data_IF_969614695061
#
_entry.id   IF_969614695061
#
_cell.length_a   1.000
_cell.length_b   1.000
_cell.length_c   1.000
_cell.angle_alpha   90.00
_cell.angle_beta   90.00
_cell.angle_gamma   90.00
#
_symmetry.space_group_name_H-M   'P 1'
#
loop_
_entity.id
_entity.type
_entity.pdbx_description
1 polymer ?
#
# COMPACT_ATOMS: atom_id res chain seq x y z
N UNK A 1 -6.89 20.36 -5.73
CA UNK A 1 -5.72 19.60 -5.38
C UNK A 1 -5.77 18.30 -5.57
N UNK A 2 -6.45 17.49 -4.74
CA UNK A 2 -7.10 15.85 -5.19
C UNK A 2 -7.64 15.55 -6.55
N UNK A 3 -8.66 16.37 -7.09
CA UNK A 3 -9.16 16.25 -7.91
C UNK A 3 -8.45 16.46 -9.59
N UNK A 4 -7.28 17.64 -8.80
CA UNK A 4 -6.32 17.84 -9.94
C UNK A 4 -5.31 16.22 -10.64
N UNK A 5 -4.98 16.57 -8.98
CA UNK A 5 -4.17 14.80 -9.19
C UNK A 5 -5.23 13.56 -10.12
N UNK A 6 -6.05 13.66 -9.42
CA UNK A 6 -7.16 12.47 -10.43
C UNK A 6 -7.41 12.89 -11.70
N UNK A 7 -7.95 14.27 -12.03
CA UNK A 7 -7.46 14.13 -13.42
C UNK A 7 -6.59 14.24 -14.26
N UNK A 8 -5.58 14.67 -14.00
CA UNK A 8 -3.78 14.49 -14.48
C UNK A 8 -4.04 12.55 -14.61
N UNK A 9 -3.73 12.00 -13.27
CA UNK A 9 -3.66 10.97 -13.60
C UNK A 9 -4.57 10.10 -14.45
N UNK A 10 -5.73 10.14 -14.75
CA UNK A 10 -6.70 9.07 -15.76
C UNK A 10 -6.70 9.92 -17.02
N UNK A 11 -6.14 11.29 -17.13
CA UNK A 11 -5.90 11.97 -18.74
C UNK A 11 -4.25 11.29 -19.44
N UNK A 12 -3.56 11.44 -18.61
CA UNK A 12 -2.18 10.64 -19.16
C UNK A 12 -1.96 9.44 -19.25
N UNK A 13 -1.71 8.96 -20.32
CA UNK A 13 -0.96 7.64 -20.08
C UNK A 13 -0.46 6.88 -19.40
N UNK A 14 1.12 7.96 -19.29
CA UNK A 14 2.03 7.83 -18.24
C UNK A 14 1.65 8.19 -16.69
N UNK A 15 2.44 7.30 -15.87
CA UNK A 15 2.67 7.03 -14.22
C UNK A 15 2.75 8.64 -14.28
N UNK A 16 1.89 9.49 -13.22
CA UNK A 16 2.13 10.53 -13.72
C UNK A 16 3.03 10.71 -11.95
N UNK A 17 3.74 12.14 -12.07
CA UNK A 17 5.09 11.91 -10.60
C UNK A 17 4.18 12.71 -9.69
N UNK A 18 4.20 12.47 -8.35
CA UNK A 18 3.87 12.99 -7.44
C UNK A 18 4.57 13.41 -6.41
N UNK A 19 4.60 14.86 -6.18
CA UNK A 19 5.81 15.64 -5.84
C UNK A 19 5.43 15.41 -4.30
N UNK A 20 5.93 16.03 -2.83
CA UNK A 20 5.67 15.56 -1.76
C UNK A 20 4.82 16.90 -1.34
N UNK A 21 5.49 17.93 -2.07
CA UNK A 21 4.53 19.15 -2.05
C UNK A 21 3.20 19.06 -2.06
N UNK A 22 2.73 18.22 -3.02
CA UNK A 22 1.67 18.01 -3.71
C UNK A 22 0.64 16.92 -2.87
N UNK A 23 1.65 16.08 -2.53
CA UNK A 23 1.00 15.26 -1.19
C UNK A 23 0.64 15.86 0.11
N UNK A 24 1.89 17.18 0.70
CA UNK A 24 0.85 17.72 1.37
C UNK A 24 0.10 18.40 1.51
N UNK A 25 -0.28 19.32 0.63
CA UNK A 25 -0.89 20.20 -0.16
C UNK A 25 -2.52 19.15 -0.04
N UNK A 26 -2.53 17.88 -0.50
CA UNK A 26 -3.66 17.18 -0.64
C UNK A 26 -4.17 16.49 0.92
N UNK A 27 -2.97 15.96 1.72
CA UNK A 27 -2.73 16.01 3.05
C UNK A 27 -3.88 16.84 4.05
N UNK A 28 -2.84 18.54 3.84
CA UNK A 28 -3.73 19.45 4.31
C UNK A 28 -5.30 19.72 4.17
N UNK A 29 -5.57 19.31 2.92
CA UNK A 29 -6.90 19.82 2.41
C UNK A 29 -7.86 18.87 3.48
N UNK A 30 -7.31 17.45 3.29
CA UNK A 30 -8.15 16.17 4.05
C UNK A 30 -8.15 17.06 5.64
N UNK A 31 -7.26 17.08 6.41
CA UNK A 31 -7.12 17.78 7.31
C UNK A 31 -8.04 18.69 7.84
N UNK A 32 -7.62 19.48 7.41
CA UNK A 32 -8.41 20.84 7.40
C UNK A 32 -10.00 20.58 7.46
N UNK A 33 -10.95 20.14 6.16
CA UNK A 33 -12.31 19.45 5.85
C UNK A 33 -12.33 18.56 7.21
N UNK A 34 -11.51 17.62 7.37
CA UNK A 34 -11.91 17.24 8.81
C UNK A 34 -12.45 17.66 10.01
N UNK A 35 -11.42 18.37 10.60
CA UNK A 35 -11.49 19.73 11.13
C UNK A 35 -12.68 20.53 11.60
N UNK A 36 -12.86 21.04 10.27
CA UNK A 36 -13.91 22.07 9.52
C UNK A 36 -15.24 21.33 10.57
N UNK A 37 -15.81 19.73 9.49
CA UNK A 37 -16.61 18.81 10.21
C UNK A 37 -16.81 18.88 12.01
N UNK A 38 -16.04 18.46 12.09
CA UNK A 38 -15.54 17.61 13.87
C UNK A 38 -15.50 18.93 14.72
N UNK A 39 -15.43 20.22 14.17
CA UNK A 39 -15.54 21.44 15.00
C UNK A 39 -17.09 22.21 15.14
N UNK A 40 -18.25 21.60 14.03
CA UNK A 40 -18.95 21.89 13.99
C UNK A 40 -20.14 20.67 14.05
N UNK A 41 -19.77 19.55 15.10
CA UNK A 41 -20.52 18.24 15.01
C UNK A 41 -21.44 17.82 13.76
N UNK A 42 -20.92 18.14 12.65
CA UNK A 42 -21.48 17.59 11.55
C UNK A 42 -21.16 16.24 10.91
N UNK A 43 -21.90 15.43 11.68
CA UNK A 43 -21.05 13.84 11.80
C UNK A 43 -21.43 13.12 10.73
N UNK A 44 -22.10 13.04 10.17
CA UNK A 44 -22.94 12.63 8.59
C UNK A 44 -22.34 13.18 7.63
N UNK A 45 -21.50 14.57 7.61
CA UNK A 45 -20.91 14.98 6.22
C UNK A 45 -18.94 14.60 6.84
N UNK A 46 -18.76 14.41 8.12
CA UNK A 46 -17.62 13.58 8.33
C UNK A 46 -17.53 12.37 7.30
N UNK A 47 -18.58 11.62 7.91
CA UNK A 47 -18.06 10.05 7.24
C UNK A 47 -18.79 10.08 5.62
N UNK A 48 -19.25 11.10 5.41
CA UNK A 48 -19.25 11.17 3.72
C UNK A 48 -18.35 11.43 3.20
N UNK A 49 -17.49 12.62 4.17
CA UNK A 49 -16.41 12.89 3.59
C UNK A 49 -15.28 11.80 3.63
N UNK A 50 -14.79 11.26 5.17
CA UNK A 50 -14.27 10.37 4.95
C UNK A 50 -14.53 8.90 3.85
N UNK A 51 -15.67 8.59 3.80
CA UNK A 51 -15.78 7.17 2.86
C UNK A 51 -15.53 8.08 1.07
N UNK A 52 -15.78 9.22 0.99
CA UNK A 52 -15.32 9.75 -0.54
C UNK A 52 -13.75 10.07 -0.33
N UNK A 53 -12.94 10.50 0.37
CA UNK A 53 -11.72 10.32 0.31
C UNK A 53 -10.96 8.79 0.43
N UNK A 54 -11.48 7.68 1.37
CA UNK A 54 -11.24 6.50 0.93
C UNK A 54 -11.39 5.85 0.04
N UNK A 55 -12.44 5.77 -0.56
CA UNK A 55 -12.85 5.47 -2.21
C UNK A 55 -11.85 6.01 -3.34
N UNK A 56 -11.98 7.29 -3.29
CA UNK A 56 -10.81 7.96 -4.14
C UNK A 56 -9.19 7.61 -3.93
N UNK A 57 -8.67 7.27 -2.84
CA UNK A 57 -7.37 6.84 -3.01
C UNK A 57 -7.03 5.86 -3.11
N UNK A 58 -8.29 4.29 -3.12
CA UNK A 58 -8.23 3.04 -3.26
C UNK A 58 -8.04 3.24 -4.84
N UNK A 59 -9.13 3.59 -5.48
CA UNK A 59 -9.41 3.64 -6.80
C UNK A 59 -8.12 4.44 -7.18
N UNK A 60 -7.58 5.91 -7.09
CA UNK A 60 -6.39 6.23 -7.48
C UNK A 60 -4.89 5.22 -6.88
N UNK A 61 -4.84 4.34 -5.98
CA UNK A 61 -4.09 3.42 -5.90
C UNK A 61 -4.10 2.43 -6.58
N UNK A 62 -5.08 1.96 -7.50
CA UNK A 62 -5.20 0.98 -8.78
C UNK A 62 -5.06 1.50 -9.56
N UNK A 63 -5.37 2.56 -10.31
CA UNK A 63 -5.02 2.92 -11.21
C UNK A 63 -3.57 3.64 -12.01
N UNK A 64 -2.58 3.66 -10.62
CA UNK A 64 -1.54 4.29 -10.68
C UNK A 64 -0.27 2.50 -10.47
N UNK A 65 -1.03 1.89 -9.44
CA UNK A 65 -0.61 0.37 -9.94
C UNK A 65 -0.49 -0.53 -11.31
N UNK A 66 -1.64 -0.37 -11.92
CA UNK A 66 -1.85 -0.54 -13.49
C UNK A 66 -0.94 -0.07 -14.18
N UNK A 67 -0.83 1.47 -14.35
CA UNK A 67 -0.16 1.81 -15.14
C UNK A 67 1.70 1.71 -14.78
N UNK A 68 2.33 1.56 -13.74
CA UNK A 68 2.98 1.19 -12.91
C UNK A 68 3.86 0.04 -13.66
N UNK A 69 2.82 -1.11 -13.90
CA UNK A 69 2.94 -2.43 -14.60
C UNK A 69 3.06 -2.26 -15.84
N UNK A 70 2.49 -1.37 -16.52
CA UNK A 70 2.27 -0.74 -18.38
C UNK A 70 3.37 -0.62 -18.44
N UNK A 71 4.00 0.73 -17.75
CA UNK A 71 5.17 0.96 -18.35
C UNK A 71 6.37 -0.07 -17.91
N UNK A 72 6.36 -1.43 -17.59
CA UNK A 72 7.44 -2.19 -17.64
C UNK A 72 8.38 -1.60 -16.01
N UNK A 73 7.39 -1.60 -14.87
CA UNK A 73 8.09 -0.97 -13.83
C UNK A 73 9.30 0.34 -13.91
N UNK A 74 8.82 1.37 -14.58
CA UNK A 74 9.36 2.72 -14.38
C UNK A 74 8.90 3.48 -14.57
N UNK A 75 9.69 3.56 -13.04
CA UNK A 75 9.33 5.41 -12.19
C UNK A 75 9.94 6.13 -12.23
N UNK A 76 9.81 7.31 -11.94
CA UNK A 76 10.59 8.65 -12.04
C UNK A 76 11.42 8.44 -10.10
N UNK A 77 12.32 8.64 -9.96
CA UNK A 77 12.65 8.36 -8.39
C UNK A 77 12.40 9.50 -7.62
N UNK A 78 11.66 10.29 -8.15
CA UNK A 78 10.91 11.67 -7.76
C UNK A 78 9.70 12.04 -7.22
N UNK A 79 9.15 10.33 -7.23
CA UNK A 79 7.63 10.72 -6.97
C UNK A 79 7.42 9.89 -6.00
N UNK A 80 7.04 10.30 -5.18
CA UNK A 80 6.41 10.00 -3.28
C UNK A 80 6.74 8.82 -3.34
N UNK A 81 5.87 8.31 -4.07
CA UNK A 81 5.24 6.88 -3.63
C UNK A 81 6.41 5.61 -4.40
N UNK A 82 6.90 6.36 -5.24
CA UNK A 82 7.85 5.17 -5.85
C UNK A 82 9.00 4.25 -5.33
N UNK A 83 9.24 4.21 -4.07
CA UNK A 83 9.86 3.32 -3.21
C UNK A 83 8.58 2.18 -2.85
N UNK A 84 7.28 2.77 -2.78
CA UNK A 84 5.76 1.80 -2.28
C UNK A 84 5.89 1.02 -3.12
N UNK A 85 5.78 1.97 -4.50
CA UNK A 85 4.75 0.59 -5.86
C UNK A 85 6.32 -0.19 -6.16
N UNK A 86 7.22 0.08 -5.97
CA UNK A 86 8.11 -1.03 -6.57
C UNK A 86 8.22 -2.13 -5.59
N UNK A 87 8.52 -1.87 -4.11
CA UNK A 87 7.62 -2.84 -3.06
C UNK A 87 6.75 -3.77 -3.28
N UNK A 88 5.68 -3.25 -3.75
CA UNK A 88 4.50 -3.80 -4.62
C UNK A 88 4.62 -4.96 -5.71
N UNK A 89 5.37 -4.28 -6.68
CA UNK A 89 5.94 -5.16 -7.59
C UNK A 89 6.53 -6.15 -7.05
N UNK A 90 7.52 -5.73 -6.25
CA UNK A 90 8.73 -6.59 -5.80
C UNK A 90 7.82 -8.00 -5.04
N UNK A 91 7.08 -7.81 -4.42
CA UNK A 91 6.19 -8.75 -3.88
C UNK A 91 5.41 -9.18 -4.67
N UNK A 92 4.84 -8.62 -5.83
CA UNK A 92 3.82 -10.21 -6.66
C UNK A 92 5.21 -10.35 -7.60
N UNK A 93 5.82 -10.23 -7.66
CA UNK A 93 7.05 -10.87 -8.43
C UNK A 93 7.65 -11.99 -7.67
N UNK A 94 8.10 -12.13 -6.56
CA UNK A 94 8.38 -12.89 -5.47
C UNK A 94 7.40 -14.04 -5.27
N UNK A 95 5.92 -13.73 -4.75
CA UNK A 95 4.73 -14.79 -4.93
C UNK A 95 4.65 -15.58 -5.84
N UNK A 96 4.84 -14.97 -7.39
CA UNK A 96 4.75 -16.19 -8.31
C UNK A 96 6.75 -17.23 -8.20
N UNK A 97 7.45 -16.53 -8.15
CA UNK A 97 8.50 -17.31 -7.72
C UNK A 97 8.39 -18.27 -6.36
N UNK A 98 8.25 -17.60 -5.59
CA UNK A 98 7.51 -19.07 -4.22
C UNK A 98 7.03 -19.68 -4.88
N UNK A 99 5.72 -19.58 -5.94
CA UNK A 99 4.25 -20.43 -5.86
C UNK A 99 5.35 -21.09 -7.03
N UNK A 100 5.84 -20.84 -8.30
CA UNK A 100 6.59 -21.54 -9.49
C UNK A 100 7.53 -22.42 -8.77
N UNK A 101 8.89 -22.04 -7.68
CA UNK A 101 8.78 -23.05 -7.10
C UNK A 101 8.85 -23.97 -5.89
N UNK A 102 7.13 -23.72 -6.02
CA UNK A 102 6.67 -24.82 -4.88
C UNK A 102 6.99 -24.77 -3.75
N UNK A 103 7.27 -23.59 -3.13
CA UNK A 103 8.07 -22.96 -1.76
C UNK A 103 6.56 -22.54 -1.22
N UNK A 104 5.07 -22.21 -1.62
CA UNK A 104 4.11 -21.77 -1.10
C UNK A 104 3.33 -23.42 -1.41
N UNK A 105 2.66 -24.16 0.33
CA UNK A 105 2.03 -25.11 0.36
C UNK A 105 0.56 -25.29 -0.37
N UNK A 106 -0.11 -26.30 -0.23
CA UNK A 106 -1.55 -26.22 -0.78
C UNK A 106 -2.24 -25.83 0.12
N UNK A 107 -1.99 -25.31 1.09
CA UNK A 107 -2.97 -24.08 1.90
C UNK A 107 -2.37 -22.72 1.73
N UNK A 108 -1.93 -22.75 0.83
CA UNK A 108 -1.26 -21.49 0.76
C UNK A 108 -0.57 -20.70 1.61
N UNK A 109 0.15 -21.47 2.12
CA UNK A 109 1.35 -21.14 3.03
C UNK A 109 2.59 -21.09 3.28
N UNK A 110 3.79 -20.24 3.60
CA UNK A 110 4.88 -20.25 3.32
C UNK A 110 5.63 -20.42 4.78
N UNK A 111 7.05 -20.92 5.00
CA UNK A 111 7.74 -20.82 5.58
C UNK A 111 8.69 -19.27 6.23
N UNK A 112 8.65 -18.71 7.30
CA UNK A 112 8.83 -17.63 7.39
C UNK A 112 9.58 -17.99 8.90
N UNK A 113 11.21 -17.02 9.10
CA UNK A 113 11.72 -16.39 9.96
C UNK A 113 11.02 -15.05 10.36
N UNK A 114 11.09 -14.96 11.86
CA UNK A 114 10.31 -13.73 12.97
C UNK A 114 11.64 -12.96 12.86
N UNK A 115 11.84 -11.55 12.47
CA UNK A 115 12.90 -10.52 12.61
C UNK A 115 12.66 -9.73 14.16
N UNK A 116 11.80 -10.01 14.74
CA UNK A 116 11.63 -9.07 16.02
C UNK A 116 10.29 -9.47 16.81
N UNK A 117 10.38 -9.24 17.86
CA UNK A 117 8.86 -9.54 18.59
C UNK A 117 7.76 -8.69 18.31
N UNK A 118 6.66 -8.91 17.74
CA UNK A 118 5.35 -8.04 17.65
C UNK A 118 4.21 -8.76 17.85
N UNK A 119 3.32 -8.46 17.97
CA UNK A 119 1.55 -8.63 17.63
C UNK A 119 0.80 -8.27 16.80
N UNK A 120 0.18 -9.04 16.44
CA UNK A 120 -0.75 -9.28 15.27
C UNK A 120 -2.26 -10.07 15.78
N UNK A 121 -3.38 -8.84 16.31
CA UNK A 121 -4.77 -9.70 16.78
C UNK A 121 -4.14 -9.77 18.32
N UNK A 122 -4.51 -11.30 18.08
CA UNK A 122 -4.16 -12.05 19.10
C UNK A 122 -3.16 -13.34 19.39
N UNK A 123 -2.55 -12.99 18.25
CA UNK A 123 -1.19 -13.50 18.19
C UNK A 123 0.36 -13.17 18.52
N UNK A 124 0.77 -13.70 19.12
CA UNK A 124 2.28 -12.97 19.40
C UNK A 124 3.70 -14.03 18.76
N UNK A 125 4.43 -13.14 17.84
CA UNK A 125 5.51 -13.51 16.86
C UNK A 125 6.77 -12.84 18.16
N UNK A 126 7.77 -14.00 18.09
CA UNK A 126 8.68 -14.54 19.01
C UNK A 126 9.96 -14.34 18.10
N UNK A 127 11.10 -13.61 18.12
CA UNK A 127 12.05 -13.27 17.31
C UNK A 127 12.60 -14.38 17.17
N UNK A 128 13.53 -14.82 15.80
CA UNK A 128 14.06 -16.06 15.35
C UNK A 128 13.27 -17.22 15.44
N UNK A 129 12.03 -17.38 15.87
CA UNK A 129 11.17 -18.34 15.17
C UNK A 129 10.85 -18.38 13.84
N UNK A 130 10.78 -19.59 13.22
CA UNK A 130 10.44 -20.70 12.79
C UNK A 130 8.92 -20.62 12.61
N UNK A 131 7.93 -20.18 11.73
CA UNK A 131 6.66 -20.28 11.44
C UNK A 131 5.96 -20.24 10.25
N UNK A 132 4.82 -20.93 9.90
CA UNK A 132 4.40 -20.97 8.80
C UNK A 132 3.04 -19.65 8.91
N UNK A 133 2.54 -19.02 7.65
CA UNK A 133 2.09 -18.06 7.71
C UNK A 133 1.45 -17.74 6.03
N UNK A 134 0.17 -17.67 5.77
CA UNK A 134 -0.33 -17.55 4.77
C UNK A 134 0.52 -16.49 4.03
N UNK A 135 0.54 -16.95 2.30
CA UNK A 135 1.67 -15.92 1.78
C UNK A 135 1.38 -14.89 1.38
N UNK A 136 0.28 -14.29 1.45
CA UNK A 136 -0.12 -12.53 1.21
C UNK A 136 0.24 -11.72 2.41
N UNK A 137 -0.15 -12.78 3.90
CA UNK A 137 0.41 -12.14 4.82
C UNK A 137 2.08 -12.18 5.16
N UNK A 138 2.45 -12.90 4.63
CA UNK A 138 4.23 -13.22 4.77
C UNK A 138 4.61 -12.02 3.90
N UNK A 139 4.12 -11.78 3.06
CA UNK A 139 4.76 -10.79 1.67
C UNK A 139 4.85 -9.45 2.22
N UNK A 140 3.24 -9.04 2.92
CA UNK A 140 3.30 -7.80 3.70
C UNK A 140 3.96 -7.85 4.91
N UNK A 141 4.38 -8.35 5.86
CA UNK A 141 4.85 -8.35 6.80
C UNK A 141 6.76 -8.74 6.34
N UNK A 142 6.88 -9.33 5.30
CA UNK A 142 8.46 -9.16 4.63
C UNK A 142 8.83 -7.67 4.15
N UNK A 143 7.90 -6.89 3.56
CA UNK A 143 7.81 -5.66 3.21
C UNK A 143 8.10 -4.13 4.30
N UNK A 144 7.22 -5.07 5.27
CA UNK A 144 7.20 -4.29 6.88
C UNK A 144 9.04 -4.49 7.19
N UNK A 145 9.49 -5.67 6.99
CA UNK A 145 10.84 -5.97 7.43
C UNK A 145 10.65 -6.84 8.87
N UNK A 146 9.71 -7.20 9.19
CA UNK A 146 9.02 -8.09 10.59
C UNK A 146 9.79 -9.77 10.31
N UNK A 147 9.68 -10.38 9.01
CA UNK A 147 9.68 -11.63 8.93
C UNK A 147 10.91 -11.76 7.45
N UNK A 148 11.00 -12.47 7.36
CA UNK A 148 11.89 -13.10 6.09
C UNK A 148 11.31 -14.70 5.68
N UNK A 149 11.13 -14.65 4.59
CA UNK A 149 10.13 -16.18 3.71
C UNK A 149 11.48 -16.65 3.43
N UNK A 150 11.62 -18.01 3.96
CA UNK A 150 13.15 -18.80 3.49
C UNK A 150 12.74 -20.14 2.31
#
# INVERSE_FOLDING_TARGET
MLKELIKKELTSKDLVEVSNEELEAITKFINENFWWCLSRLELESCKTFERVVNEVIELLAKVRIQKYVEQDFKISPKSFDSHVLKKFVDAIIKFYRLSFKGQVDSDGTVQVKIKGNFRIGNRDYIENTITSLNIIEALALEILGLVEII
#
